data_IF_485265950053
#
_entry.id   IF_485265950053
#
_cell.length_a   1.000
_cell.length_b   1.000
_cell.length_c   1.000
_cell.angle_alpha   90.00
_cell.angle_beta   90.00
_cell.angle_gamma   90.00
#
_symmetry.space_group_name_H-M   'P 1'
#
loop_
_entity.id
_entity.type
_entity.pdbx_description
1 polymer ?
#
# COMPACT_ATOMS: atom_id res chain seq x y z
N UNK A 1 -14.77 -67.88 -1.62
CA UNK A 1 -14.63 -67.82 0.01
C UNK A 1 -14.72 -68.87 0.39
N UNK A 2 -14.08 -68.79 1.59
CA UNK A 2 -14.56 -69.98 2.32
C UNK A 2 -16.13 -70.27 3.26
N UNK A 3 -16.77 -71.21 2.74
CA UNK A 3 -17.90 -71.25 3.53
C UNK A 3 -17.94 -71.24 4.84
N UNK A 4 -18.94 -70.80 5.62
CA UNK A 4 -18.99 -70.77 7.05
C UNK A 4 -20.33 -71.68 7.58
N UNK A 5 -20.37 -72.21 6.28
CA UNK A 5 -21.59 -73.63 6.74
C UNK A 5 -20.98 -74.27 7.40
N UNK A 6 -21.75 -75.48 8.77
CA UNK A 6 -21.47 -76.70 8.76
C UNK A 6 -21.35 -78.01 7.35
N UNK A 7 -21.08 -79.00 8.00
CA UNK A 7 -20.62 -80.13 6.68
C UNK A 7 -22.10 -80.56 6.87
N UNK A 8 -22.98 -80.28 7.74
CA UNK A 8 -24.22 -80.94 7.72
C UNK A 8 -25.49 -80.38 7.14
N UNK A 9 -25.24 -79.10 6.46
CA UNK A 9 -25.94 -77.83 6.16
C UNK A 9 -26.68 -78.09 4.93
N UNK A 10 -27.90 -78.29 4.43
CA UNK A 10 -28.79 -78.45 3.72
C UNK A 10 -28.84 -77.40 2.07
N UNK A 11 -29.61 -78.27 1.31
CA UNK A 11 -29.89 -76.99 0.18
C UNK A 11 -30.06 -75.52 0.43
N UNK A 12 -31.45 -75.24 1.33
CA UNK A 12 -31.63 -73.40 1.04
C UNK A 12 -30.44 -73.23 1.57
N UNK A 13 -29.83 -73.53 3.15
CA UNK A 13 -29.09 -72.51 3.34
C UNK A 13 -27.80 -72.66 2.58
N UNK A 14 -27.29 -73.35 1.93
CA UNK A 14 -26.08 -73.28 0.60
C UNK A 14 -26.89 -72.18 -0.43
N UNK A 15 -28.09 -72.34 -0.66
CA UNK A 15 -28.67 -71.28 -2.08
C UNK A 15 -28.73 -70.00 -1.57
N UNK A 16 -29.12 -69.86 0.25
CA UNK A 16 -29.01 -68.52 0.72
C UNK A 16 -27.85 -68.20 0.95
N UNK A 17 -26.78 -68.65 1.43
CA UNK A 17 -25.14 -68.03 1.30
C UNK A 17 -24.71 -67.61 0.20
N UNK A 18 -24.92 -68.75 -0.85
CA UNK A 18 -25.00 -67.98 -2.73
C UNK A 18 -25.28 -66.62 -3.05
N UNK A 19 -26.72 -66.57 -2.64
CA UNK A 19 -27.79 -65.37 -2.80
C UNK A 19 -27.01 -64.40 -2.15
N UNK A 20 -26.02 -64.57 -0.97
CA UNK A 20 -25.46 -63.50 -0.35
C UNK A 20 -24.05 -63.29 -0.79
N UNK A 21 -23.26 -64.34 -1.18
CA UNK A 21 -21.95 -64.00 -1.47
C UNK A 21 -21.69 -63.05 -2.17
N UNK A 22 -22.27 -62.45 -2.92
CA UNK A 22 -21.96 -60.99 -3.75
C UNK A 22 -21.99 -60.07 -2.93
N UNK A 23 -22.61 -59.73 -1.91
CA UNK A 23 -22.68 -58.82 -0.79
C UNK A 23 -21.45 -58.71 -0.17
N UNK A 24 -21.22 -60.20 0.14
CA UNK A 24 -19.81 -60.63 1.20
C UNK A 24 -18.45 -60.05 0.42
N UNK A 25 -18.40 -59.98 -1.30
CA UNK A 25 -17.14 -59.34 -1.86
C UNK A 25 -17.57 -57.97 -1.68
N UNK A 26 -18.88 -57.34 -1.88
CA UNK A 26 -18.77 -55.72 -2.18
C UNK A 26 -18.52 -55.60 -0.50
N UNK A 27 -18.70 -55.94 0.39
CA UNK A 27 -18.66 -55.13 1.91
C UNK A 27 -16.89 -55.24 2.30
N UNK A 28 -16.47 -56.74 1.91
CA UNK A 28 -14.85 -56.85 1.87
C UNK A 28 -14.11 -55.87 1.10
N UNK A 29 -14.51 -55.33 -0.24
CA UNK A 29 -14.02 -54.78 -0.81
C UNK A 29 -14.32 -52.96 -0.32
N UNK A 30 -15.18 -52.75 0.47
CA UNK A 30 -15.41 -51.50 1.30
C UNK A 30 -14.73 -51.35 2.38
N UNK A 31 -14.19 -52.44 3.56
CA UNK A 31 -13.20 -52.43 4.81
C UNK A 31 -12.37 -51.49 4.59
N UNK A 32 -11.13 -51.60 3.09
CA UNK A 32 -10.24 -51.26 3.21
C UNK A 32 -10.56 -49.18 3.10
N UNK A 33 -11.64 -49.20 2.46
CA UNK A 33 -11.86 -48.00 1.78
C UNK A 33 -12.40 -47.07 3.17
N UNK A 34 -12.81 -47.76 3.93
CA UNK A 34 -13.37 -47.08 5.31
C UNK A 34 -11.98 -46.71 6.38
N UNK A 35 -11.04 -47.44 6.32
CA UNK A 35 -9.89 -47.18 6.82
C UNK A 35 -9.30 -46.19 5.82
N UNK A 36 -8.81 -46.23 4.98
CA UNK A 36 -8.66 -44.91 4.42
C UNK A 36 -8.58 -43.69 3.91
N UNK A 37 -10.34 -43.69 4.48
CA UNK A 37 -11.40 -42.45 4.37
C UNK A 37 -10.85 -40.84 4.39
N UNK A 38 -9.75 -41.12 5.73
CA UNK A 38 -9.55 -40.00 6.31
C UNK A 38 -7.73 -39.88 5.59
N UNK A 39 -6.81 -40.24 4.79
CA UNK A 39 -6.24 -40.69 3.78
C UNK A 39 -6.39 -39.93 2.89
N UNK A 40 -7.11 -40.69 1.71
CA UNK A 40 -8.10 -40.15 0.68
C UNK A 40 -9.60 -40.16 0.44
N UNK A 41 -9.59 -39.28 1.27
CA UNK A 41 -11.32 -38.89 1.56
C UNK A 41 -11.97 -38.34 0.07
N UNK A 42 -13.26 -39.09 0.32
CA UNK A 42 -14.38 -39.05 -1.09
C UNK A 42 -14.46 -37.60 -0.60
N UNK A 43 -14.91 -37.00 -2.02
CA UNK A 43 -15.37 -35.27 -1.94
C UNK A 43 -16.57 -34.79 -1.55
N UNK A 44 -17.64 -36.27 -1.03
CA UNK A 44 -18.90 -35.76 -0.10
C UNK A 44 -18.46 -36.16 1.38
N UNK A 45 -17.17 -36.52 1.27
CA UNK A 45 -16.69 -36.93 3.10
C UNK A 45 -16.00 -35.07 3.48
N UNK A 46 -15.56 -34.73 2.71
CA UNK A 46 -14.41 -33.23 3.12
C UNK A 46 -15.13 -32.45 3.65
N UNK A 47 -16.57 -32.05 3.69
CA UNK A 47 -17.30 -31.26 4.07
C UNK A 47 -16.99 -31.51 6.36
N UNK A 48 -17.26 -33.06 6.57
CA UNK A 48 -17.40 -33.82 7.77
C UNK A 48 -15.97 -33.98 8.02
N UNK A 49 -14.67 -33.65 7.07
CA UNK A 49 -13.55 -33.77 7.85
C UNK A 49 -13.07 -32.60 8.27
N UNK A 50 -13.75 -31.44 7.59
CA UNK A 50 -12.86 -29.78 7.77
C UNK A 50 -13.81 -29.81 9.21
N UNK A 51 -14.67 -30.37 9.06
CA UNK A 51 -15.88 -29.96 10.73
C UNK A 51 -14.84 -30.16 12.07
N UNK A 52 -14.65 -31.95 11.63
CA UNK A 52 -14.26 -32.83 12.67
C UNK A 52 -12.36 -32.23 13.10
N UNK A 53 -12.37 -32.15 12.07
CA UNK A 53 -10.72 -31.13 12.35
C UNK A 53 -11.01 -29.78 12.80
N UNK A 54 -11.83 -29.31 12.65
CA UNK A 54 -11.83 -28.03 13.46
C UNK A 54 -11.56 -26.51 12.54
N UNK A 55 -11.57 -26.78 11.22
CA UNK A 55 -10.85 -26.40 10.35
C UNK A 55 -11.97 -25.07 9.61
N UNK A 56 -13.33 -25.17 10.09
CA UNK A 56 -14.21 -24.15 9.52
C UNK A 56 -14.05 -22.91 9.62
N UNK A 57 -13.42 -22.08 10.96
CA UNK A 57 -13.02 -21.08 10.52
C UNK A 57 -11.74 -20.65 9.42
N UNK A 58 -11.13 -21.17 8.74
CA UNK A 58 -10.37 -21.07 7.66
C UNK A 58 -11.15 -21.31 6.29
N UNK A 59 -12.19 -21.87 6.09
CA UNK A 59 -13.15 -21.68 4.97
C UNK A 59 -13.18 -20.34 4.24
N UNK A 60 -13.35 -19.22 4.98
CA UNK A 60 -12.86 -17.70 3.99
C UNK A 60 -12.17 -17.49 3.55
N UNK A 61 -10.89 -18.30 3.64
CA UNK A 61 -9.41 -17.93 3.24
C UNK A 61 -8.72 -19.20 2.63
N UNK A 62 -9.09 -21.01 2.52
CA UNK A 62 -9.01 -21.31 2.07
C UNK A 62 -10.03 -22.19 0.83
N UNK A 63 -9.74 -21.40 -0.03
CA UNK A 63 -11.20 -22.09 -1.33
C UNK A 63 -11.46 -23.45 -1.32
N UNK A 64 -10.23 -24.44 -1.52
CA UNK A 64 -9.71 -25.44 -2.19
C UNK A 64 -9.99 -26.45 -0.49
N UNK A 65 -10.91 -27.34 -0.13
CA UNK A 65 -11.26 -27.71 1.25
C UNK A 65 -10.30 -29.12 0.49
N UNK A 66 -9.64 -29.88 -0.17
CA UNK A 66 -8.53 -30.77 -0.24
C UNK A 66 -7.55 -29.61 0.55
N UNK A 67 -7.13 -28.86 0.02
CA UNK A 67 -6.33 -27.99 0.72
C UNK A 67 -6.06 -27.52 1.78
N UNK A 68 -7.06 -27.30 2.21
CA UNK A 68 -7.67 -27.07 3.56
C UNK A 68 -7.36 -28.09 4.61
N UNK A 69 -7.97 -29.31 4.62
CA UNK A 69 -7.48 -30.50 5.10
C UNK A 69 -6.16 -31.13 5.92
N UNK A 70 -5.30 -30.28 4.41
CA UNK A 70 -3.77 -30.93 4.75
C UNK A 70 -3.26 -29.93 5.13
N UNK A 71 -3.41 -28.54 4.77
CA UNK A 71 -2.83 -27.21 5.01
C UNK A 71 -2.84 -26.26 6.76
N UNK A 72 -4.14 -26.79 6.50
CA UNK A 72 -5.19 -26.22 8.05
C UNK A 72 -4.63 -27.00 8.91
N UNK A 73 -4.52 -28.56 8.93
CA UNK A 73 -3.66 -29.40 10.25
C UNK A 73 -2.68 -29.11 10.48
N UNK A 74 -1.78 -28.50 9.68
CA UNK A 74 -0.26 -28.30 9.62
C UNK A 74 -0.15 -26.75 10.51
N UNK A 75 -1.00 -25.84 9.82
CA UNK A 75 -1.26 -24.25 10.41
C UNK A 75 -1.23 -24.81 12.18
N UNK A 76 -2.65 -25.43 12.05
CA UNK A 76 -3.03 -25.76 13.85
C UNK A 76 -1.34 -26.36 14.79
N UNK A 77 -1.08 -27.26 14.25
CA UNK A 77 0.13 -27.16 14.78
C UNK A 77 1.63 -26.11 15.23
N UNK A 78 1.31 -24.98 14.45
CA UNK A 78 2.13 -23.86 14.54
C UNK A 78 1.35 -22.89 14.92
N UNK A 79 -0.09 -22.83 15.26
CA UNK A 79 -0.84 -21.68 15.91
C UNK A 79 -0.22 -20.86 17.02
N UNK A 80 -0.02 -19.64 17.23
CA UNK A 80 0.40 -19.18 18.43
C UNK A 80 1.76 -18.74 17.88
N UNK A 81 2.58 -19.21 17.06
CA UNK A 81 3.94 -18.75 16.54
C UNK A 81 3.96 -18.00 15.61
N UNK A 82 5.23 -17.15 15.44
CA UNK A 82 5.51 -16.46 14.36
C UNK A 82 5.35 -17.44 12.92
N UNK A 83 5.20 -18.78 13.13
CA UNK A 83 5.50 -19.32 11.68
C UNK A 83 4.05 -19.70 11.39
N UNK A 84 3.28 -19.23 12.69
CA UNK A 84 1.22 -20.09 12.35
C UNK A 84 1.06 -18.20 11.77
N UNK A 85 1.57 -17.41 12.03
CA UNK A 85 1.11 -16.47 11.38
C UNK A 85 1.73 -15.91 10.05
N UNK A 86 2.86 -16.69 9.42
CA UNK A 86 3.05 -16.31 8.07
C UNK A 86 2.37 -17.64 7.35
N UNK A 87 2.30 -19.19 8.04
CA UNK A 87 1.61 -19.97 7.13
C UNK A 87 0.10 -19.83 7.10
N UNK A 88 -0.57 -18.57 7.88
CA UNK A 88 -1.57 -18.34 7.82
C UNK A 88 -2.15 -16.97 6.49
N UNK A 89 -1.33 -16.38 6.41
CA UNK A 89 -1.21 -15.45 5.72
C UNK A 89 -0.68 -16.18 3.97
N UNK A 90 -0.41 -16.99 3.72
CA UNK A 90 0.62 -17.80 2.80
C UNK A 90 -1.23 -18.20 2.11
N UNK A 91 -1.96 -19.05 2.97
CA UNK A 91 -3.57 -19.19 2.42
C UNK A 91 -4.15 -17.94 1.57
N UNK A 92 -3.80 -16.86 1.58
CA UNK A 92 -4.36 -15.74 1.20
C UNK A 92 -3.34 -14.92 0.12
N UNK A 93 -2.39 -15.64 -0.04
CA UNK A 93 -0.87 -15.51 -0.64
C UNK A 93 -0.48 -14.03 -0.65
N UNK A 94 -0.47 -13.64 0.92
CA UNK A 94 0.35 -12.39 1.57
C UNK A 94 1.60 -12.65 2.24
N UNK A 95 2.39 -11.85 2.06
CA UNK A 95 3.98 -12.20 2.66
C UNK A 95 4.09 -10.62 3.54
N UNK A 96 4.45 -11.48 4.65
CA UNK A 96 4.53 -10.26 5.77
C UNK A 96 5.59 -10.48 6.91
N UNK A 97 6.35 -9.97 7.55
CA UNK A 97 7.19 -10.23 8.87
C UNK A 97 6.06 -9.33 9.96
N UNK A 98 6.07 -10.51 11.38
CA UNK A 98 5.32 -9.88 12.47
C UNK A 98 6.55 -9.31 13.56
N UNK A 99 6.03 -8.02 13.49
CA UNK A 99 7.10 -7.59 14.49
C UNK A 99 6.03 -6.74 15.94
N UNK A 100 6.62 -7.73 16.66
CA UNK A 100 6.14 -7.61 18.35
C UNK A 100 6.07 -6.58 18.22
N UNK A 101 5.18 -5.53 19.50
CA UNK A 101 5.80 -4.05 19.90
C UNK A 101 6.90 -4.06 21.16
N UNK A 102 7.70 -2.93 21.47
CA UNK A 102 8.29 -3.49 22.60
C UNK A 102 7.83 -3.62 23.65
N UNK A 103 8.30 -3.92 24.39
CA UNK A 103 8.24 -4.54 25.92
C UNK A 103 7.86 -3.47 26.81
N UNK A 104 8.41 -2.17 26.90
CA UNK A 104 8.31 -1.45 27.57
C UNK A 104 6.96 -0.21 27.40
N UNK A 105 6.48 -0.60 26.45
CA UNK A 105 4.84 -0.20 25.78
C UNK A 105 3.86 -0.56 26.72
N UNK A 106 2.82 0.53 27.50
CA UNK A 106 1.72 0.29 27.90
C UNK A 106 1.17 -1.47 27.07
N UNK A 107 1.08 -1.06 25.50
CA UNK A 107 0.46 -2.13 25.22
C UNK A 107 1.54 -3.26 24.27
N UNK A 108 2.14 -3.54 25.02
CA UNK A 108 3.04 -4.59 25.05
C UNK A 108 2.77 -5.86 23.90
N UNK A 109 1.76 -6.33 24.61
CA UNK A 109 1.28 -7.68 23.62
C UNK A 109 0.87 -7.15 21.89
N UNK A 110 1.26 -6.18 21.94
CA UNK A 110 0.48 -5.85 20.54
C UNK A 110 1.51 -6.24 19.74
N UNK A 111 0.76 -6.59 17.98
CA UNK A 111 2.07 -6.91 16.99
C UNK A 111 1.37 -5.99 15.62
N UNK A 112 2.51 -5.67 15.49
CA UNK A 112 2.38 -4.73 13.69
C UNK A 112 2.63 -6.44 12.51
N UNK A 113 2.23 -6.04 11.14
CA UNK A 113 2.28 -6.50 10.02
C UNK A 113 3.34 -5.82 9.14
N UNK A 114 4.73 -5.90 8.39
CA UNK A 114 5.25 -5.54 7.77
C UNK A 114 4.98 -6.24 6.40
N UNK A 115 4.50 -5.49 5.69
CA UNK A 115 3.87 -6.44 4.26
C UNK A 115 5.22 -6.13 3.52
N UNK A 116 5.45 -7.01 2.37
CA UNK A 116 6.22 -7.03 1.53
C UNK A 116 5.91 -6.30 0.34
N UNK A 117 4.22 -6.16 0.30
CA UNK A 117 3.91 -5.49 -1.04
C UNK A 117 2.29 -4.67 -0.44
N UNK A 118 2.26 -4.03 -1.29
CA UNK A 118 0.52 -3.16 -1.36
C UNK A 118 -0.62 -4.15 -1.93
N UNK A 119 -1.09 -4.30 -0.76
CA UNK A 119 -1.85 -5.34 -0.87
C UNK A 119 -3.29 -4.90 -2.39
N UNK A 120 -3.50 -5.67 -3.46
CA UNK A 120 -3.93 -5.40 -4.38
C UNK A 120 -5.58 -4.49 -4.28
N UNK A 121 -6.13 -4.57 -3.40
CA UNK A 121 -7.64 -3.75 -3.27
C UNK A 121 -7.10 -3.89 -1.54
N UNK A 122 -8.72 -2.87 -0.69
CA UNK A 122 -8.46 -2.41 0.65
C UNK A 122 -9.93 -3.63 0.51
N UNK A 123 -10.73 -4.08 0.12
CA UNK A 123 -11.82 -4.77 0.43
C UNK A 123 -11.72 -6.30 -0.93
N UNK A 124 -11.89 -7.17 -0.41
CA UNK A 124 -11.82 -8.01 1.22
C UNK A 124 -10.60 -8.38 1.56
N UNK A 125 -9.52 -7.92 1.14
CA UNK A 125 -7.91 -7.97 1.43
C UNK A 125 -7.89 -7.92 2.93
N UNK A 126 -7.96 -6.62 2.91
CA UNK A 126 -7.35 -5.72 4.66
C UNK A 126 -8.69 -7.26 5.30
N UNK A 127 -9.48 -7.04 5.62
CA UNK A 127 -10.33 -7.72 6.47
C UNK A 127 -9.79 -9.61 6.45
N UNK A 128 -9.84 -10.11 5.23
CA UNK A 128 -9.24 -11.19 5.09
C UNK A 128 -7.44 -11.49 6.22
N UNK A 129 -6.65 -10.55 6.02
CA UNK A 129 -5.47 -10.15 6.22
C UNK A 129 -5.63 -10.91 8.16
N UNK A 130 -6.08 -9.29 8.36
CA UNK A 130 -6.68 -9.17 9.99
C UNK A 130 -7.21 -10.88 10.33
N UNK A 131 -8.14 -10.71 9.51
CA UNK A 131 -8.78 -12.10 10.11
C UNK A 131 -8.05 -13.52 10.24
N UNK A 132 -7.00 -13.41 9.33
CA UNK A 132 -6.31 -14.91 9.78
C UNK A 132 -5.28 -14.52 10.55
N UNK A 133 -4.57 -13.62 10.56
CA UNK A 133 -3.65 -13.05 11.22
C UNK A 133 -4.30 -13.08 13.04
N UNK A 134 -5.46 -12.71 13.08
CA UNK A 134 -5.76 -12.81 14.78
C UNK A 134 -6.09 -14.15 15.01
N UNK A 135 -6.40 -15.32 14.23
CA UNK A 135 -7.00 -16.75 13.96
C UNK A 135 -5.75 -17.51 14.10
N UNK A 136 -4.18 -16.75 13.93
CA UNK A 136 -2.89 -17.16 14.06
C UNK A 136 -2.06 -16.88 15.47
N UNK A 137 -2.69 -15.90 15.86
CA UNK A 137 -1.96 -15.12 17.34
C UNK A 137 -2.70 -15.76 18.40
N UNK A 138 -1.54 -16.00 19.23
CA UNK A 138 -2.31 -16.48 20.77
C UNK A 138 -3.20 -15.23 21.27
N UNK A 139 -4.53 -15.67 21.96
CA UNK A 139 -5.33 -15.21 22.64
C UNK A 139 -4.99 -14.09 23.07
N UNK A 140 -3.80 -13.95 23.97
CA UNK A 140 -3.21 -12.94 24.37
C UNK A 140 -2.91 -11.40 23.68
N UNK A 141 -2.56 -11.97 22.64
CA UNK A 141 -1.93 -10.86 21.59
C UNK A 141 -2.38 -10.54 20.46
N UNK A 142 -2.53 -9.10 20.47
CA UNK A 142 -3.21 -8.15 19.64
C UNK A 142 -2.87 -8.32 18.30
N UNK A 143 -3.14 -7.89 16.90
CA UNK A 143 -3.37 -7.43 15.85
C UNK A 143 -3.78 -5.83 15.97
N UNK A 144 -2.38 -4.86 15.63
CA UNK A 144 -2.31 -3.77 15.89
C UNK A 144 -2.29 -2.97 14.56
N UNK A 145 -1.37 -3.47 13.47
CA UNK A 145 -1.52 -2.69 12.34
C UNK A 145 -0.84 -3.38 11.05
N UNK A 146 -0.94 -3.13 10.04
CA UNK A 146 -0.36 -3.63 8.83
C UNK A 146 0.13 -2.16 8.02
N UNK A 147 1.56 -2.45 7.61
CA UNK A 147 2.26 -1.54 7.42
C UNK A 147 2.95 -1.74 5.64
N UNK A 148 3.45 -0.75 4.79
CA UNK A 148 3.57 -1.09 3.69
C UNK A 148 4.42 0.42 3.69
N UNK A 149 5.53 0.76 2.85
CA UNK A 149 5.69 1.94 2.21
C UNK A 149 5.66 3.46 3.11
N UNK A 150 5.07 3.46 4.23
CA UNK A 150 4.39 4.36 4.86
C UNK A 150 4.45 4.05 6.31
N UNK A 151 5.30 4.55 6.88
CA UNK A 151 5.55 4.32 8.59
C UNK A 151 5.60 4.91 9.27
N UNK A 152 4.71 6.01 10.08
CA UNK A 152 5.34 6.97 11.13
C UNK A 152 4.83 5.82 12.65
N UNK A 153 5.78 5.61 12.70
CA UNK A 153 5.98 5.06 14.49
C UNK A 153 5.60 6.19 15.65
N UNK A 154 4.57 5.37 16.45
CA UNK A 154 4.54 6.29 17.49
C UNK A 154 5.73 6.82 18.37
N UNK A 155 5.44 8.14 18.87
CA UNK A 155 6.77 8.29 19.56
C UNK A 155 6.68 7.99 21.03
N UNK A 156 7.68 6.93 21.78
CA UNK A 156 7.65 6.09 22.21
C UNK A 156 8.26 7.13 23.72
N UNK A 157 7.24 8.06 24.93
CA UNK A 157 7.65 8.51 25.86
C UNK A 157 7.39 8.34 27.22
N UNK A 158 7.29 6.72 27.63
CA UNK A 158 6.91 6.07 28.69
C UNK A 158 7.69 6.25 29.35
N UNK A 159 7.38 6.66 30.53
CA UNK A 159 7.88 7.41 31.62
C UNK A 159 8.76 8.78 31.51
N UNK A 160 8.62 9.46 30.52
CA UNK A 160 8.41 11.27 30.57
C UNK A 160 7.10 11.85 30.96
N UNK A 161 7.65 12.82 31.02
CA UNK A 161 6.28 13.60 31.39
C UNK A 161 5.68 13.86 30.33
N UNK A 162 6.48 14.04 29.01
CA UNK A 162 5.54 13.79 27.86
C UNK A 162 4.90 12.85 27.43
N UNK A 163 4.31 11.86 28.55
CA UNK A 163 3.60 10.67 28.04
C UNK A 163 1.99 11.06 27.77
N UNK A 164 1.70 11.88 28.74
CA UNK A 164 0.51 12.54 28.45
C UNK A 164 0.23 13.71 27.68
N UNK A 165 1.12 13.94 26.43
CA UNK A 165 1.00 14.79 25.34
C UNK A 165 0.72 14.45 24.16
N UNK A 166 -0.09 12.98 24.32
CA UNK A 166 -0.47 12.38 22.92
C UNK A 166 0.08 12.41 21.57
N UNK A 167 1.28 12.54 21.65
CA UNK A 167 2.24 12.25 20.40
C UNK A 167 2.49 11.06 20.18
N UNK A 168 1.88 10.02 20.67
CA UNK A 168 1.85 8.36 20.33
C UNK A 168 1.16 8.05 19.61
N UNK A 169 0.26 9.40 18.64
CA UNK A 169 -0.59 8.68 17.63
C UNK A 169 0.51 8.35 16.24
N UNK A 170 -0.36 7.24 15.75
CA UNK A 170 0.76 5.84 14.44
C UNK A 170 -0.27 6.53 13.64
N UNK A 171 0.50 6.64 12.21
CA UNK A 171 0.07 6.55 10.64
C UNK A 171 -0.97 5.27 10.88
N UNK A 172 -2.05 5.98 9.82
CA UNK A 172 -2.89 5.45 9.37
C UNK A 172 -4.18 5.14 9.95
N UNK A 173 -5.10 4.09 9.63
CA UNK A 173 -6.50 4.62 9.78
C UNK A 173 -7.36 2.95 9.85
N UNK A 174 -8.35 2.84 10.37
CA UNK A 174 -9.04 1.57 10.68
C UNK A 174 -9.94 1.79 9.23
N UNK A 175 -9.95 0.32 8.65
CA UNK A 175 -11.40 0.16 7.74
C UNK A 175 -12.01 -0.57 7.43
N UNK A 176 -13.10 -0.29 6.90
CA UNK A 176 -14.45 -0.82 6.92
C UNK A 176 -14.90 -1.74 8.68
N UNK A 177 -14.69 -3.01 8.53
CA UNK A 177 -15.28 -3.90 9.50
C UNK A 177 -13.76 -3.95 10.64
N UNK A 178 -12.18 -3.48 9.73
CA UNK A 178 -11.06 -4.08 10.42
C UNK A 178 -11.39 -3.10 11.92
N UNK A 179 -10.68 -3.92 12.82
CA UNK A 179 -10.00 -2.90 14.10
C UNK A 179 -8.48 -2.77 13.95
N UNK A 180 -7.50 -3.38 13.23
CA UNK A 180 -6.44 -2.77 12.78
C UNK A 180 -6.26 -1.77 12.17
N UNK A 181 -5.20 -0.93 12.60
CA UNK A 181 -5.19 -0.17 11.76
C UNK A 181 -3.89 -0.14 10.38
N UNK A 182 -4.61 0.19 9.11
CA UNK A 182 -3.63 0.04 7.94
C UNK A 182 -2.85 1.43 7.34
N UNK A 183 -1.56 1.43 7.17
CA UNK A 183 -1.04 2.44 7.23
C UNK A 183 0.18 2.25 5.85
N UNK A 184 -0.41 2.53 4.46
CA UNK A 184 0.28 2.38 3.36
C UNK A 184 1.05 3.46 2.83
N UNK A 185 1.55 3.79 1.96
CA UNK A 185 2.45 4.50 1.50
C UNK A 185 2.76 3.61 -0.15
N UNK A 186 2.16 4.24 -1.03
CA UNK A 186 3.02 4.62 -2.78
C UNK A 186 3.55 5.67 -3.16
N UNK A 187 4.65 5.48 -3.94
CA UNK A 187 5.25 6.58 -4.32
C UNK A 187 5.32 6.68 -6.25
N UNK A 188 4.54 7.82 -6.44
CA UNK A 188 4.81 7.52 -8.22
C UNK A 188 6.34 9.04 -8.10
N UNK A 189 6.95 8.68 -9.21
CA UNK A 189 7.46 9.61 -9.85
C UNK A 189 7.55 10.24 -11.07
N UNK A 190 7.85 11.61 -11.27
CA UNK A 190 7.66 12.29 -12.54
C UNK A 190 8.91 12.94 -13.02
N UNK A 191 8.94 13.00 -14.23
CA UNK A 191 10.06 13.92 -14.40
C UNK A 191 9.56 15.02 -15.60
N UNK A 192 10.05 16.35 -15.47
CA UNK A 192 9.74 17.11 -16.64
C UNK A 192 10.72 18.10 -17.08
N UNK A 193 10.64 18.44 -18.17
CA UNK A 193 11.41 19.64 -18.89
C UNK A 193 10.17 21.09 -19.30
N UNK A 194 10.49 21.96 -18.31
CA UNK A 194 9.95 22.50 -18.35
C UNK A 194 9.48 23.31 -20.22
N UNK A 195 8.63 23.22 -20.91
CA UNK A 195 8.34 23.77 -22.12
C UNK A 195 8.48 25.64 -21.92
N UNK A 196 8.94 26.06 -23.11
CA UNK A 196 8.93 27.42 -23.28
C UNK A 196 7.60 28.06 -23.30
N UNK A 197 6.56 26.86 -23.37
CA UNK A 197 5.27 27.55 -23.23
C UNK A 197 4.85 27.73 -22.25
N UNK A 198 5.04 26.98 -21.47
CA UNK A 198 4.76 26.74 -19.69
C UNK A 198 5.49 27.58 -19.44
N UNK A 199 6.78 27.61 -19.11
CA UNK A 199 7.83 28.54 -18.73
C UNK A 199 7.41 30.58 -18.92
N UNK A 200 6.45 30.82 -19.86
CA UNK A 200 6.36 31.88 -20.74
C UNK A 200 4.63 32.01 -20.04
N UNK A 201 4.18 31.09 -20.04
CA UNK A 201 2.73 31.26 -18.92
C UNK A 201 3.18 31.51 -17.88
N UNK A 202 4.34 30.60 -16.86
CA UNK A 202 4.68 31.25 -15.55
C UNK A 202 5.04 32.64 -15.49
N UNK A 203 5.39 33.30 -16.55
CA UNK A 203 6.62 34.30 -16.19
C UNK A 203 8.16 33.87 -15.91
N UNK A 204 8.10 32.98 -16.38
CA UNK A 204 9.62 31.85 -15.25
C UNK A 204 10.66 32.12 -16.73
N UNK A 205 10.34 32.22 -18.09
CA UNK A 205 10.73 31.94 -19.22
C UNK A 205 12.19 32.58 -19.54
N UNK A 206 13.44 32.40 -19.38
CA UNK A 206 14.15 33.08 -19.77
C UNK A 206 14.94 32.41 -21.11
N UNK A 207 15.29 33.02 -22.25
CA UNK A 207 15.48 32.48 -23.37
C UNK A 207 16.71 32.14 -22.95
N UNK A 208 17.23 30.31 -23.49
CA UNK A 208 18.24 29.98 -23.93
C UNK A 208 19.45 30.88 -24.33
N UNK A 209 20.67 31.33 -23.59
CA UNK A 209 21.91 31.90 -24.31
C UNK A 209 22.27 31.63 -25.77
N UNK A 210 22.15 32.82 -26.21
CA UNK A 210 22.75 31.98 -27.85
C UNK A 210 24.39 32.90 -27.77
N UNK A 211 24.86 33.93 -26.22
CA UNK A 211 26.30 34.19 -26.26
C UNK A 211 26.78 33.53 -25.38
N UNK A 212 28.39 34.34 -25.09
CA UNK A 212 28.05 33.81 -24.05
C UNK A 212 28.25 34.40 -22.85
N UNK A 213 27.10 35.29 -22.63
CA UNK A 213 27.08 36.20 -21.21
C UNK A 213 25.13 36.04 -21.84
N UNK A 214 24.18 36.14 -19.96
CA UNK A 214 22.96 36.48 -20.01
C UNK A 214 22.66 37.92 -19.58
N UNK A 215 22.00 38.63 -20.47
CA UNK A 215 22.10 39.99 -20.06
C UNK A 215 21.12 40.39 -19.08
N UNK A 216 21.55 41.62 -18.40
CA UNK A 216 20.43 41.67 -17.51
C UNK A 216 19.10 42.38 -17.97
N UNK A 217 18.75 42.45 -19.18
CA UNK A 217 17.44 42.96 -19.87
C UNK A 217 16.67 41.83 -19.81
N UNK A 218 17.14 40.57 -19.91
CA UNK A 218 16.88 39.21 -20.35
C UNK A 218 15.31 38.53 -18.76
N UNK A 219 16.00 39.00 -17.82
CA UNK A 219 15.85 39.14 -16.32
C UNK A 219 14.82 39.58 -16.15
N UNK A 220 13.83 38.80 -15.53
CA UNK A 220 12.08 39.24 -15.29
C UNK A 220 11.80 39.41 -14.02
N UNK A 221 12.50 39.59 -13.00
CA UNK A 221 12.68 39.23 -11.55
C UNK A 221 12.73 40.76 -10.64
N UNK A 222 12.51 41.15 -9.35
CA UNK A 222 12.93 41.98 -8.74
C UNK A 222 14.67 41.81 -8.32
N UNK A 223 15.46 42.73 -8.64
CA UNK A 223 16.79 42.81 -8.16
C UNK A 223 16.91 43.42 -6.73
N UNK A 224 15.76 43.70 -5.96
CA UNK A 224 16.02 44.03 -4.76
C UNK A 224 15.94 42.50 -3.35
N UNK A 225 15.91 41.78 -4.25
CA UNK A 225 15.68 40.04 -3.50
C UNK A 225 16.54 39.04 -3.98
N UNK A 226 17.26 39.52 -5.02
CA UNK A 226 18.41 38.87 -5.53
C UNK A 226 19.08 38.04 -5.13
N UNK A 227 19.48 37.01 -4.46
CA UNK A 227 20.14 36.15 -3.43
C UNK A 227 21.00 35.29 -4.32
N UNK A 228 21.11 35.39 -5.53
CA UNK A 228 21.49 34.43 -6.45
C UNK A 228 22.96 34.17 -6.89
N UNK A 229 23.69 33.04 -6.86
CA UNK A 229 25.01 32.94 -6.52
C UNK A 229 25.58 33.25 -7.86
N UNK A 230 26.25 33.84 -9.39
CA UNK A 230 26.89 34.03 -10.42
C UNK A 230 27.36 32.64 -10.37
N UNK A 231 27.34 32.07 -11.40
CA UNK A 231 27.43 31.07 -11.90
C UNK A 231 28.72 31.56 -13.86
N UNK A 232 29.96 31.22 -13.72
CA UNK A 232 30.80 31.54 -15.06
C UNK A 232 29.88 30.67 -16.26
N UNK A 233 29.23 29.81 -16.49
CA UNK A 233 28.01 29.17 -17.09
C UNK A 233 27.09 29.84 -17.92
N UNK A 234 26.53 30.65 -18.76
CA UNK A 234 25.44 31.23 -18.61
C UNK A 234 24.02 30.45 -18.48
N UNK A 235 24.12 29.02 -19.23
CA UNK A 235 23.09 27.70 -19.17
C UNK A 235 23.23 27.28 -18.29
N UNK A 236 24.26 27.21 -17.11
CA UNK A 236 23.93 27.14 -15.86
C UNK A 236 23.42 28.25 -14.94
N UNK A 237 23.89 29.58 -15.50
CA UNK A 237 23.00 30.59 -14.97
C UNK A 237 21.87 30.37 -15.12
N UNK A 238 20.98 30.39 -16.43
CA UNK A 238 19.73 30.29 -16.42
C UNK A 238 19.43 29.23 -15.71
N UNK A 239 19.66 28.17 -15.33
CA UNK A 239 18.75 27.28 -14.89
C UNK A 239 18.46 27.25 -13.10
N UNK A 240 19.31 27.46 -12.92
CA UNK A 240 19.64 28.21 -11.62
C UNK A 240 18.61 29.31 -10.98
N UNK A 241 18.42 30.57 -12.08
CA UNK A 241 18.05 31.77 -11.96
C UNK A 241 16.25 31.28 -12.16
N UNK A 242 15.80 29.99 -13.17
CA UNK A 242 14.80 29.55 -13.21
C UNK A 242 14.33 28.40 -12.08
N UNK A 243 15.08 27.94 -11.70
CA UNK A 243 14.88 27.32 -10.42
C UNK A 243 14.57 27.92 -8.87
N UNK A 244 15.37 28.58 -8.97
CA UNK A 244 15.47 30.02 -7.96
C UNK A 244 13.93 30.57 -7.81
N UNK A 245 12.88 30.81 -8.94
CA UNK A 245 11.76 31.81 -9.52
C UNK A 245 10.75 30.77 -8.19
N UNK A 246 10.59 29.32 -8.38
CA UNK A 246 9.94 28.46 -7.32
C UNK A 246 9.73 28.90 -5.85
N UNK A 247 10.74 29.27 -4.97
CA UNK A 247 11.59 29.02 -4.20
C UNK A 247 10.06 30.24 -3.77
N UNK A 248 9.90 29.53 -2.41
CA UNK A 248 8.16 30.65 -2.18
C UNK A 248 7.25 30.31 -2.61
N UNK A 249 7.02 29.97 -3.68
CA UNK A 249 5.66 29.55 -4.25
C UNK A 249 4.51 29.03 -4.02
N UNK A 250 3.68 28.94 -4.09
CA UNK A 250 2.67 27.55 -3.91
C UNK A 250 2.21 27.02 -4.83
N UNK A 251 2.03 25.78 -4.71
CA UNK A 251 1.97 24.62 -6.25
C UNK A 251 0.49 23.50 -4.94
N UNK A 252 -0.07 23.51 -6.65
CA UNK A 252 -1.28 22.42 -6.19
C UNK A 252 -0.79 20.82 -6.92
N UNK A 253 -0.74 20.02 -6.71
CA UNK A 253 -0.77 18.17 -7.84
C UNK A 253 -2.44 18.78 -8.01
N UNK A 254 -2.24 18.87 -8.73
CA UNK A 254 -4.56 18.48 -9.63
C UNK A 254 -4.04 17.14 -10.02
N UNK A 255 -5.09 16.55 -9.82
CA UNK A 255 -5.39 14.95 -10.19
C UNK A 255 -6.75 14.80 -10.75
N UNK A 256 -6.94 14.17 -11.92
CA UNK A 256 -8.02 14.27 -12.81
C UNK A 256 -7.90 12.87 -13.66
N UNK A 257 -9.46 12.59 -13.74
CA UNK A 257 -10.01 11.47 -14.45
C UNK A 257 -9.51 11.18 -15.96
N UNK A 258 -9.66 10.08 -16.61
CA UNK A 258 -9.54 10.23 -17.99
C UNK A 258 -10.32 10.79 -18.80
N UNK A 259 -11.61 11.56 -18.76
CA UNK A 259 -12.35 12.40 -19.00
C UNK A 259 -12.05 14.08 -18.93
N UNK A 260 -10.89 14.18 -18.40
CA UNK A 260 -10.15 15.21 -17.85
C UNK A 260 -11.03 15.65 -16.65
N UNK A 261 -11.77 15.48 -15.93
CA UNK A 261 -12.73 16.10 -14.63
C UNK A 261 -11.43 15.85 -13.41
N UNK A 262 -11.75 17.04 -12.70
CA UNK A 262 -11.05 17.17 -11.60
C UNK A 262 -11.40 16.18 -10.40
N UNK A 263 -10.30 15.64 -10.20
CA UNK A 263 -10.54 14.32 -8.78
C UNK A 263 -10.56 15.74 -7.11
N UNK A 264 -9.29 16.30 -7.19
CA UNK A 264 -9.19 17.19 -6.18
C UNK A 264 -7.84 17.52 -6.57
N UNK A 265 -7.36 18.47 -5.70
CA UNK A 265 -5.87 19.32 -5.46
C UNK A 265 -5.25 19.11 -3.93
N UNK A 266 -4.04 18.46 -4.35
CA UNK A 266 -3.36 18.61 -3.00
C UNK A 266 -2.24 19.62 -2.65
N UNK A 267 -2.09 20.66 -1.77
CA UNK A 267 -1.11 21.35 -1.45
C UNK A 267 0.21 20.49 -1.41
N UNK A 268 1.33 21.06 -2.20
CA UNK A 268 2.64 20.77 -2.45
C UNK A 268 3.58 21.00 -1.13
N UNK A 269 4.01 19.89 -0.38
CA UNK A 269 4.57 19.95 0.95
C UNK A 269 6.15 20.59 0.48
N UNK A 270 6.52 20.42 -0.38
CA UNK A 270 8.05 20.84 -0.47
C UNK A 270 8.58 21.32 -2.47
N UNK A 271 8.59 22.42 -2.40
CA UNK A 271 9.28 22.85 -3.60
C UNK A 271 10.76 23.92 -3.35
N UNK A 272 11.67 23.46 -4.02
CA UNK A 272 12.82 23.97 -3.92
C UNK A 272 14.10 23.67 -5.42
N UNK A 273 15.03 24.13 -5.13
CA UNK A 273 16.12 23.98 -5.86
C UNK A 273 16.78 22.75 -5.52
N UNK A 274 17.19 21.78 -6.31
CA UNK A 274 18.28 20.98 -5.91
C UNK A 274 19.26 20.53 -6.56
N UNK A 275 20.39 19.83 -6.24
CA UNK A 275 21.70 19.49 -6.25
C UNK A 275 21.88 17.87 -6.02
N UNK A 276 22.49 17.22 -6.79
CA UNK A 276 22.64 15.96 -6.57
C UNK A 276 23.60 15.83 -5.31
N UNK A 277 23.20 14.85 -4.53
CA UNK A 277 24.07 14.52 -3.32
C UNK A 277 24.18 13.40 -2.85
N UNK A 278 25.16 12.58 -2.61
CA UNK A 278 25.27 11.22 -2.02
C UNK A 278 24.29 11.05 -0.41
N UNK A 279 24.40 12.12 0.04
CA UNK A 279 23.70 12.40 1.06
C UNK A 279 22.83 13.31 1.62
N UNK A 280 21.89 13.02 -0.21
CA UNK A 280 20.79 14.04 0.05
C UNK A 280 19.47 13.08 0.62
N UNK A 281 18.37 14.20 0.97
CA UNK A 281 17.38 13.33 1.64
C UNK A 281 16.41 13.52 1.00
N UNK A 282 16.13 14.13 -0.28
CA UNK A 282 15.18 13.54 -1.57
C UNK A 282 15.84 12.68 -2.02
N UNK A 283 14.56 11.47 -2.72
CA UNK A 283 15.09 10.61 -3.81
C UNK A 283 13.95 11.05 -5.14
N UNK A 284 15.08 10.71 -6.26
CA UNK A 284 14.34 10.67 -7.32
C UNK A 284 15.20 9.96 -8.62
N UNK A 285 14.61 8.98 -8.99
CA UNK A 285 14.79 8.37 -10.17
C UNK A 285 15.98 7.14 -9.58
N UNK A 286 15.81 7.09 -8.41
CA UNK A 286 17.09 6.50 -7.78
C UNK A 286 18.37 7.07 -7.47
N UNK A 287 18.24 8.19 -7.50
CA UNK A 287 19.54 9.31 -7.37
C UNK A 287 18.88 10.26 -6.03
N UNK A 288 20.05 10.13 -5.13
CA UNK A 288 19.81 11.62 -4.05
C UNK A 288 20.06 13.07 -4.32
N UNK A 289 18.89 14.11 -3.80
CA UNK A 289 19.29 15.36 -4.08
C UNK A 289 19.21 16.03 -2.27
N UNK A 290 20.18 16.93 -2.70
CA UNK A 290 20.01 18.22 -1.57
C UNK A 290 19.29 19.27 -1.95
N UNK A 291 18.64 20.53 -1.20
CA UNK A 291 18.29 21.36 -1.25
C UNK A 291 19.74 22.11 -1.51
N UNK A 292 19.37 23.15 -2.90
CA UNK A 292 20.72 23.91 -2.79
C UNK A 292 20.36 25.14 -3.77
N UNK A 293 20.73 26.32 -3.04
CA UNK A 293 20.22 27.40 -3.85
C UNK A 293 20.89 27.77 -5.05
N UNK A 294 22.15 26.93 -5.63
CA UNK A 294 22.68 27.32 -6.83
C UNK A 294 22.33 25.79 -7.46
N UNK A 295 20.79 24.99 -7.78
CA UNK A 295 20.66 23.55 -8.00
C UNK A 295 19.82 24.17 -8.92
N UNK A 296 20.34 23.38 -9.98
CA UNK A 296 19.91 23.63 -11.13
C UNK A 296 18.76 22.89 -11.68
N UNK A 297 17.82 22.19 -10.79
CA UNK A 297 16.63 21.70 -10.57
C UNK A 297 15.76 22.05 -9.97
N UNK A 298 14.40 21.39 -10.02
CA UNK A 298 13.34 21.85 -8.90
C UNK A 298 12.55 20.71 -8.47
N UNK A 299 12.89 20.41 -7.19
CA UNK A 299 12.41 19.01 -6.71
C UNK A 299 10.90 19.52 -5.81
N UNK A 300 9.63 19.18 -6.40
CA UNK A 300 8.07 19.56 -6.54
C UNK A 300 7.68 18.33 -5.56
N UNK A 301 7.23 18.02 -4.67
CA UNK A 301 6.48 17.00 -3.49
C UNK A 301 5.07 17.13 -3.35
N UNK A 302 3.80 16.62 -3.48
CA UNK A 302 2.95 16.12 -2.86
C UNK A 302 2.65 14.91 -2.43
N UNK A 303 2.00 15.11 -1.11
CA UNK A 303 1.57 13.75 -0.68
C UNK A 303 -0.07 13.82 -0.09
N UNK A 304 -0.78 12.84 -0.66
CA UNK A 304 -1.96 12.82 -0.17
C UNK A 304 -2.33 12.61 1.53
N UNK A 305 -3.65 12.49 2.11
CA UNK A 305 -3.92 11.60 3.07
C UNK A 305 -4.40 10.60 3.24
N UNK A 306 -4.66 9.78 4.10
CA UNK A 306 -5.69 8.87 4.04
C UNK A 306 -7.18 8.93 4.01
N UNK A 307 -7.54 8.86 3.40
CA UNK A 307 -9.43 8.60 2.75
C UNK A 307 -9.41 9.84 1.74
N UNK A 308 -8.29 10.83 1.60
CA UNK A 308 -8.58 12.15 0.31
C UNK A 308 -9.13 11.12 -1.44
N UNK A 309 -10.29 11.81 -1.43
CA UNK A 309 -10.89 11.08 -2.63
C UNK A 309 -10.55 9.10 -2.77
N UNK A 310 -11.63 8.88 -1.88
CA UNK A 310 -11.17 7.59 -1.83
C UNK A 310 -12.18 6.97 -2.55
N UNK A 311 -12.10 5.84 -3.61
CA UNK A 311 -12.43 5.22 -4.47
C UNK A 311 -12.55 5.55 -5.77
N UNK A 312 -11.88 6.92 -6.04
CA UNK A 312 -11.30 7.50 -7.14
C UNK A 312 -10.23 6.95 -7.95
N UNK A 313 -10.16 6.99 -9.41
CA UNK A 313 -9.12 6.46 -10.08
C UNK A 313 -8.39 7.47 -11.03
N UNK A 314 -6.92 8.30 -10.44
CA UNK A 314 -6.60 9.26 -11.12
C UNK A 314 -5.59 8.64 -11.94
N UNK A 315 -6.10 9.59 -13.37
CA UNK A 315 -5.28 8.98 -14.51
C UNK A 315 -4.32 10.08 -15.14
N UNK A 316 -4.45 11.10 -14.76
CA UNK A 316 -3.89 12.14 -15.14
C UNK A 316 -3.52 13.09 -14.07
N UNK A 317 -2.14 13.46 -13.65
CA UNK A 317 -1.37 14.76 -12.49
C UNK A 317 -0.85 15.90 -13.32
N UNK A 318 -1.12 17.04 -12.76
CA UNK A 318 -0.01 17.75 -13.17
C UNK A 318 -0.18 19.16 -12.01
N UNK A 319 0.73 19.76 -12.49
CA UNK A 319 1.15 20.92 -11.04
C UNK A 319 0.78 22.15 -11.24
N UNK A 320 -0.32 22.95 -10.74
CA UNK A 320 -0.91 24.28 -11.08
C UNK A 320 -0.26 24.87 -9.87
N UNK A 321 0.66 26.31 -10.38
CA UNK A 321 1.43 27.00 -9.86
C UNK A 321 0.60 28.22 -9.82
N UNK A 322 0.38 29.27 -8.86
CA UNK A 322 -0.37 30.59 -8.78
C UNK A 322 -1.86 30.38 -8.49
N UNK A 323 -2.25 29.59 -8.47
CA UNK A 323 -3.65 28.81 -8.34
C UNK A 323 -4.07 29.85 -7.04
N UNK A 324 -5.98 30.12 -7.09
CA UNK A 324 -6.04 31.01 -5.91
C UNK A 324 -7.26 30.12 -5.11
N UNK A 325 -7.49 30.34 -4.27
CA UNK A 325 -8.37 29.29 -3.14
C UNK A 325 -9.59 30.35 -3.40
N UNK A 326 -10.79 29.07 -3.66
CA UNK A 326 -11.98 29.73 -3.68
C UNK A 326 -12.34 30.81 -2.16
N UNK A 327 -13.27 31.67 -2.13
CA UNK A 327 -13.69 32.16 -0.52
C UNK A 327 -14.16 31.12 0.29
N UNK A 328 -13.89 31.15 1.53
CA UNK A 328 -14.14 30.50 2.59
C UNK A 328 -13.04 29.37 2.74
N UNK A 329 -12.30 28.96 1.71
CA UNK A 329 -11.99 27.65 1.72
C UNK A 329 -10.91 27.90 2.74
N UNK A 330 -10.21 27.28 4.13
CA UNK A 330 -9.34 27.75 4.91
C UNK A 330 -8.08 27.25 4.65
N UNK A 331 -6.82 28.55 4.42
CA UNK A 331 -5.70 28.11 4.49
C UNK A 331 -4.84 26.98 4.61
N UNK A 332 -5.20 26.36 6.02
CA UNK A 332 -4.60 25.21 6.23
C UNK A 332 -5.27 23.75 5.66
N UNK A 333 -6.69 23.56 4.94
CA UNK A 333 -6.66 22.56 3.86
C UNK A 333 -5.89 22.25 2.99
N UNK A 334 -5.83 21.03 3.27
CA UNK A 334 -4.55 20.66 2.03
C UNK A 334 -4.90 19.69 0.63
N UNK A 335 -6.63 18.81 1.10
CA UNK A 335 -7.17 18.47 -0.09
C UNK A 335 -8.34 19.56 -0.09
N UNK A 336 -8.36 19.73 -1.62
CA UNK A 336 -9.11 20.61 -2.65
C UNK A 336 -10.30 20.46 -2.84
N UNK A 337 -11.24 20.10 -2.73
CA UNK A 337 -11.90 19.61 -3.95
C UNK A 337 -11.92 20.31 -5.37
N UNK A 338 -12.84 20.06 -6.33
CA UNK A 338 -13.41 20.33 -7.63
C UNK A 338 -14.01 21.64 -7.25
N UNK A 339 -12.95 22.88 -7.80
CA UNK A 339 -14.12 24.26 -7.61
C UNK A 339 -12.96 25.07 -6.48
N UNK A 340 -12.38 24.03 -5.51
CA UNK A 340 -11.90 25.17 -4.45
C UNK A 340 -10.74 25.82 -4.72
N UNK A 341 -9.87 25.59 -6.13
CA UNK A 341 -9.15 25.99 -6.20
C UNK A 341 -9.38 26.63 -8.24
N UNK A 342 -9.07 28.61 -8.16
CA UNK A 342 -9.24 28.49 -9.73
C UNK A 342 -8.24 29.05 -10.16
N UNK A 343 -8.35 29.63 -11.37
CA UNK A 343 -6.81 30.03 -12.02
C UNK A 343 -5.31 29.41 -11.94
N UNK A 344 -4.45 29.85 -12.18
CA UNK A 344 -2.97 29.34 -11.93
C UNK A 344 -2.88 28.66 -13.55
N UNK A 345 -1.95 28.18 -13.69
CA UNK A 345 -0.67 27.71 -14.72
C UNK A 345 -0.78 26.28 -14.14
N UNK A 346 -0.70 25.54 -14.81
CA UNK A 346 -0.77 23.95 -15.04
C UNK A 346 0.38 23.57 -15.96
N UNK A 347 1.32 22.91 -15.31
CA UNK A 347 2.92 22.16 -16.14
C UNK A 347 2.43 21.28 -15.52
N UNK A 348 3.52 19.80 -16.43
CA UNK A 348 3.95 18.51 -16.26
C UNK A 348 2.87 17.76 -16.35
N UNK A 349 1.79 18.36 -17.08
CA UNK A 349 0.93 17.37 -17.12
C UNK A 349 1.37 15.84 -17.64
N UNK A 350 1.05 15.00 -16.86
CA UNK A 350 1.48 13.54 -17.47
C UNK A 350 0.66 12.70 -17.28
N UNK A 351 0.30 11.05 -17.81
CA UNK A 351 -0.41 10.41 -17.85
C UNK A 351 0.07 9.53 -16.72
N UNK A 352 -0.86 9.10 -15.58
CA UNK A 352 -1.08 8.18 -14.28
C UNK A 352 -1.57 6.91 -13.93
N UNK A 353 -1.22 6.07 -13.42
CA UNK A 353 -2.44 5.17 -13.27
C UNK A 353 -2.64 4.89 -11.55
N UNK A 354 -3.17 5.92 -10.98
CA UNK A 354 -3.18 5.60 -9.43
C UNK A 354 -4.38 5.54 -8.79
N UNK A 355 -5.02 4.21 -8.17
CA UNK A 355 -6.31 4.02 -7.53
C UNK A 355 -5.88 4.70 -6.45
N UNK A 356 -6.90 5.72 -6.15
CA UNK A 356 -6.86 6.35 -4.79
C UNK A 356 -7.77 5.53 -3.26
N UNK A 357 -6.71 5.26 -2.67
CA UNK A 357 -7.02 4.12 -1.13
C UNK A 357 -7.71 5.05 0.05
N UNK A 358 -8.62 4.73 0.71
CA UNK A 358 -8.78 5.01 2.11
C UNK A 358 -7.80 4.64 2.83
N UNK A 359 -6.78 3.85 2.42
CA UNK A 359 -5.69 3.37 3.63
C UNK A 359 -4.41 3.67 3.25
N UNK A 360 -4.39 4.14 2.00
CA UNK A 360 -3.39 4.64 0.99
C UNK A 360 -2.78 6.05 1.10
N UNK A 361 -1.52 6.44 1.50
CA UNK A 361 -0.81 8.41 1.09
C UNK A 361 -0.19 7.82 -0.40
N UNK A 362 -0.68 8.52 -1.48
CA UNK A 362 -0.04 8.61 -2.32
C UNK A 362 1.12 9.88 -2.39
N UNK A 363 2.33 9.05 -2.87
CA UNK A 363 3.00 10.55 -2.90
C UNK A 363 3.81 10.95 -3.69
N UNK A 364 3.74 12.08 -4.58
CA UNK A 364 4.20 12.41 -6.03
C UNK A 364 5.07 13.12 -5.90
N UNK A 365 6.24 13.01 -6.71
CA UNK A 365 7.60 12.89 -6.32
C UNK A 365 7.94 13.87 -7.74
N UNK A 366 8.32 14.96 -8.33
CA UNK A 366 8.00 15.78 -9.66
C UNK A 366 9.59 16.44 -9.44
N UNK A 367 10.28 15.90 -10.41
CA UNK A 367 11.81 16.53 -10.88
C UNK A 367 11.57 17.17 -12.35
N UNK A 368 11.67 18.59 -11.87
CA UNK A 368 11.65 19.69 -12.90
C UNK A 368 12.84 19.89 -13.44
N UNK A 369 12.84 20.07 -14.67
CA UNK A 369 14.06 20.72 -15.44
C UNK A 369 13.88 21.76 -16.45
N UNK A 370 14.91 22.25 -17.10
CA UNK A 370 14.99 23.66 -17.76
C UNK A 370 16.13 23.65 -18.85
#
# INVERSE_FOLDING_TARGET
>A
MNTLLPASSGVFEKAFEQALGERWEQLHEAVPLVVSAKEVPLPSFIPFLAWEFGLGMLTPYVPNLYELIYEGVRWFRLRGTYAGVEKGLSFINVTAALEPAWHGRAWWNSNQLRLSELPGSDTPALERIEGVTKLSLPFRSDFRRGVFGYDVQPVELDASPLDGAHVERESGVAYGTTTAIWSFGRTTELEHTLTEAEGTALGNWIVPPTSASLRWADMHFRWSTALLSWSANPAAQRRILMAQWFAGKDAYLRLRRGDGSVIGYRRCRIICGCSPSASGFYSHGGALYSPDESGQRVYIEARTDFGDAPREFAEMADIILSGTRAVGVPKGKLWLEAGELSGGVAIASKPIAVPLRETVRDQFKLMLRF
#
